data_IF_391210080816
#
_entry.id   IF_391210080816
#
_cell.length_a   1.000
_cell.length_b   1.000
_cell.length_c   1.000
_cell.angle_alpha   90.00
_cell.angle_beta   90.00
_cell.angle_gamma   90.00
#
_symmetry.space_group_name_H-M   'P 1'
#
loop_
_entity.id
_entity.type
_entity.pdbx_description
1 polymer ?
#
# COMPACT_ATOMS: atom_id res chain seq x y z
N UNK A 1 -10.76 -3.58 -6.73
CA UNK A 1 -10.23 -5.14 -8.04
C UNK A 1 -11.25 -5.40 -8.80
N UNK A 2 -12.75 -5.51 -7.91
CA UNK A 2 -13.64 -6.34 -9.71
C UNK A 2 -13.45 -5.65 -10.36
N UNK A 3 -13.66 -4.14 -10.72
CA UNK A 3 -13.27 -3.30 -11.76
C UNK A 3 -12.25 -3.65 -12.33
N UNK A 4 -11.36 -3.67 -12.04
CA UNK A 4 -9.98 -4.69 -12.73
C UNK A 4 -9.67 -6.12 -13.36
N UNK A 5 -10.96 -6.87 -12.59
CA UNK A 5 -11.10 -8.05 -13.06
C UNK A 5 -11.88 -7.90 -14.13
N UNK A 6 -12.77 -6.98 -13.84
CA UNK A 6 -13.49 -7.12 -15.06
C UNK A 6 -13.19 -6.42 -16.40
N UNK A 7 -12.05 -6.17 -16.64
CA UNK A 7 -11.13 -5.53 -17.90
C UNK A 7 -9.96 -6.42 -17.77
N UNK A 8 -10.09 -8.15 -17.35
CA UNK A 8 -8.98 -8.87 -17.77
C UNK A 8 -8.09 -8.78 -17.32
N UNK A 9 -7.58 -8.14 -15.77
CA UNK A 9 -6.56 -7.13 -15.52
C UNK A 9 -5.80 -8.96 -14.54
N UNK A 10 -4.52 -9.65 -14.52
CA UNK A 10 -4.20 -10.89 -14.20
C UNK A 10 -3.54 -10.33 -12.41
N UNK A 11 -4.22 -10.65 -11.74
CA UNK A 11 -3.61 -10.57 -10.44
C UNK A 11 -2.45 -11.23 -9.88
N UNK A 12 -2.14 -12.60 -10.68
CA UNK A 12 -0.84 -13.35 -10.47
C UNK A 12 0.56 -12.70 -10.86
N UNK A 13 -0.14 -11.74 -11.45
CA UNK A 13 1.40 -11.20 -12.64
C UNK A 13 1.82 -9.81 -11.94
N UNK A 14 0.66 -9.16 -10.88
CA UNK A 14 0.34 -7.92 -10.52
C UNK A 14 1.65 -7.59 -9.66
N UNK A 15 2.19 -6.25 -9.34
CA UNK A 15 3.01 -5.61 -8.80
C UNK A 15 1.78 -4.98 -7.99
N UNK A 16 1.67 -5.10 -6.79
CA UNK A 16 1.32 -4.26 -5.66
C UNK A 16 2.06 -3.28 -4.66
N UNK A 17 1.82 -2.23 -4.53
CA UNK A 17 2.78 -1.03 -3.66
C UNK A 17 1.36 -0.74 -2.27
N UNK A 18 1.53 -0.87 -1.42
CA UNK A 18 0.72 -0.48 0.07
C UNK A 18 1.39 0.55 0.57
N UNK A 19 1.22 2.00 0.85
CA UNK A 19 1.73 2.65 1.66
C UNK A 19 0.82 3.32 2.14
N UNK A 20 1.44 4.05 3.39
CA UNK A 20 0.64 4.56 4.55
C UNK A 20 -0.25 3.95 5.60
N UNK A 21 -1.14 4.37 6.10
CA UNK A 21 -1.39 3.76 7.67
C UNK A 21 -0.24 4.21 8.92
N UNK A 22 -0.23 5.23 8.47
CA UNK A 22 0.96 6.22 9.35
C UNK A 22 0.20 5.54 10.59
N UNK A 23 1.25 5.83 12.16
CA UNK A 23 0.92 5.48 13.53
C UNK A 23 1.40 6.92 14.35
N UNK A 24 0.40 7.63 15.01
CA UNK A 24 0.85 8.23 15.97
C UNK A 24 2.18 8.08 16.50
N UNK A 25 3.40 8.82 16.65
CA UNK A 25 4.45 8.87 17.92
C UNK A 25 4.52 7.84 18.61
N UNK A 26 3.53 8.18 19.70
CA UNK A 26 3.05 7.22 21.22
C UNK A 26 2.20 6.19 21.15
N UNK A 27 1.64 5.63 19.69
CA UNK A 27 0.74 4.96 19.49
C UNK A 27 -0.70 4.69 20.31
N UNK A 28 -1.21 5.49 20.29
CA UNK A 28 -2.18 5.44 21.60
C UNK A 28 -3.52 3.88 20.79
N UNK A 29 -3.50 3.91 21.89
CA UNK A 29 -4.37 2.53 21.68
C UNK A 29 -5.81 2.73 20.93
N UNK A 30 -6.87 4.02 21.05
CA UNK A 30 -7.77 4.29 20.38
C UNK A 30 -7.35 4.89 19.57
N UNK A 31 -6.43 5.24 18.96
CA UNK A 31 -5.85 6.07 17.54
C UNK A 31 -5.18 5.12 16.55
N UNK A 32 -5.37 3.60 16.66
CA UNK A 32 -4.65 3.04 15.64
C UNK A 32 -5.77 2.55 14.47
N UNK A 33 -6.20 3.37 13.47
CA UNK A 33 -7.01 2.99 12.10
C UNK A 33 -6.25 3.14 10.95
N UNK A 34 -4.78 3.45 11.12
CA UNK A 34 -4.08 2.77 9.86
C UNK A 34 -3.14 1.20 10.19
N UNK A 35 -3.53 0.80 11.67
CA UNK A 35 -3.41 -0.98 11.94
C UNK A 35 -4.80 -1.36 11.42
N UNK A 36 -5.87 -1.29 11.75
CA UNK A 36 -7.29 -1.71 11.13
C UNK A 36 -7.07 -1.33 10.08
N UNK A 37 -7.21 -0.89 8.61
CA UNK A 37 -7.09 -0.63 7.36
C UNK A 37 -6.07 -1.15 7.22
N UNK A 38 -5.00 -1.47 7.18
CA UNK A 38 -4.15 -2.85 7.14
C UNK A 38 -4.30 -3.79 7.12
N UNK A 39 -5.27 -4.43 8.31
CA UNK A 39 -5.45 -5.51 8.37
C UNK A 39 -6.66 -6.00 7.71
N UNK A 40 -8.02 -4.77 7.47
CA UNK A 40 -8.98 -5.08 6.37
C UNK A 40 -8.39 -5.48 4.89
N UNK A 41 -7.08 -4.45 4.64
CA UNK A 41 -6.41 -4.62 3.29
C UNK A 41 -6.06 -6.22 3.18
N UNK A 42 -4.95 -6.49 4.07
CA UNK A 42 -4.88 -7.92 4.17
C UNK A 42 -5.73 -8.85 3.80
N UNK A 43 -6.87 -8.96 4.66
CA UNK A 43 -8.33 -9.99 4.55
C UNK A 43 -8.74 -9.72 2.76
N UNK A 44 -9.02 -8.26 2.38
CA UNK A 44 -9.20 -8.38 0.74
C UNK A 44 -7.88 -9.09 -0.19
N UNK A 45 -6.56 -8.61 0.36
CA UNK A 45 -5.65 -9.01 -1.08
C UNK A 45 -5.60 -10.10 -0.80
N UNK A 46 -5.83 -11.61 0.69
CA UNK A 46 -6.17 -12.89 0.32
C UNK A 46 -6.66 -13.55 -0.47
N UNK A 47 -8.00 -12.50 -1.05
CA UNK A 47 -9.16 -13.46 -2.09
C UNK A 47 -8.86 -13.28 -3.22
N UNK A 48 -7.52 -13.04 -3.86
CA UNK A 48 -6.99 -12.77 -5.30
C UNK A 48 -5.55 -13.49 -5.17
N UNK A 49 -5.53 -14.21 -6.76
CA UNK A 49 -3.88 -14.83 -6.72
C UNK A 49 -2.87 -13.81 -6.40
N UNK A 50 -2.97 -13.22 -5.59
CA UNK A 50 -1.62 -12.29 -6.07
C UNK A 50 -0.30 -13.14 -5.35
N UNK A 51 0.81 -12.93 -6.35
CA UNK A 51 2.18 -13.20 -5.50
C UNK A 51 2.85 -12.60 -4.65
N UNK A 52 3.03 -12.58 -3.40
CA UNK A 52 3.41 -12.16 -2.23
C UNK A 52 4.59 -11.74 -2.47
N UNK A 53 6.16 -11.92 -3.66
CA UNK A 53 7.05 -11.82 -3.83
C UNK A 53 6.74 -10.25 -4.70
N UNK A 54 5.24 -9.67 -5.30
CA UNK A 54 5.29 -8.66 -5.85
C UNK A 54 4.69 -7.85 -5.16
N UNK A 55 4.38 -7.72 -3.71
CA UNK A 55 3.84 -6.73 -2.92
C UNK A 55 4.98 -6.05 -2.33
N UNK A 56 4.62 -4.59 -2.53
CA UNK A 56 6.22 -3.69 -1.80
C UNK A 56 5.25 -2.91 -0.43
N UNK A 57 5.35 -3.21 0.81
CA UNK A 57 5.07 -2.67 2.03
C UNK A 57 5.54 -1.17 2.26
N UNK A 58 5.37 -0.54 2.39
CA UNK A 58 5.86 1.09 3.08
C UNK A 58 4.78 1.69 4.30
N UNK A 59 4.52 0.87 5.71
CA UNK A 59 3.43 1.09 6.04
C UNK A 59 3.74 1.55 8.00
N UNK A 60 3.05 1.63 8.59
CA UNK A 60 3.11 2.50 9.71
C UNK A 60 4.47 3.29 10.11
N UNK A 61 4.89 4.10 9.19
CA UNK A 61 4.94 5.55 9.74
C UNK A 61 4.41 6.07 10.71
N UNK A 62 5.71 7.09 11.76
CA UNK A 62 5.29 7.99 12.36
C UNK A 62 5.28 9.84 12.33
N UNK A 63 5.16 9.88 10.93
CA UNK A 63 5.13 10.73 9.88
C UNK A 63 3.95 10.50 8.36
N UNK A 64 3.41 11.47 7.76
CA UNK A 64 2.67 11.49 6.75
C UNK A 64 3.82 11.47 5.82
N UNK A 65 2.83 10.48 5.03
CA UNK A 65 3.37 9.67 3.81
C UNK A 65 2.89 10.47 2.44
N UNK A 66 3.49 10.56 1.25
CA UNK A 66 3.18 10.82 -0.05
C UNK A 66 3.07 9.58 -0.65
N UNK A 67 2.52 8.99 -1.29
CA UNK A 67 2.62 8.15 -2.55
C UNK A 67 2.27 8.57 -4.13
N UNK A 68 3.18 8.62 -4.66
CA UNK A 68 3.27 9.25 -6.36
C UNK A 68 2.97 8.06 -6.63
N UNK A 69 2.25 7.63 -7.57
CA UNK A 69 1.89 6.31 -8.95
C UNK A 69 1.89 6.88 -10.25
N UNK A 70 3.38 6.96 -10.93
CA UNK A 70 3.07 6.85 -12.25
C UNK A 70 3.06 6.00 -13.16
N UNK A 71 1.75 5.40 -13.57
CA UNK A 71 1.46 4.03 -14.34
C UNK A 71 2.22 4.21 -15.94
N UNK A 72 2.31 5.23 -16.78
CA UNK A 72 3.20 5.22 -17.65
C UNK A 72 4.94 4.93 -17.73
N UNK A 73 5.36 5.24 -17.06
CA UNK A 73 6.75 5.41 -16.55
C UNK A 73 6.93 4.16 -15.56
N UNK A 74 6.11 3.33 -15.13
CA UNK A 74 5.92 2.64 -14.23
C UNK A 74 6.57 2.56 -12.80
N UNK A 75 6.55 4.32 -12.00
CA UNK A 75 7.55 4.17 -11.50
C UNK A 75 6.82 5.03 -10.38
N UNK A 76 6.79 3.94 -9.36
CA UNK A 76 6.47 4.12 -7.32
C UNK A 76 7.78 5.55 -6.68
N UNK A 77 6.59 6.37 -6.13
CA UNK A 77 7.69 7.22 -5.19
C UNK A 77 6.58 7.21 -4.00
N UNK A 78 7.29 6.97 -3.07
CA UNK A 78 7.28 7.59 -1.38
C UNK A 78 7.91 8.87 -1.08
N UNK A 79 7.36 10.33 -0.98
CA UNK A 79 7.82 10.99 0.27
C UNK A 79 7.66 11.39 1.72
N UNK A 80 8.62 10.76 2.54
CA UNK A 80 8.24 10.79 3.78
C UNK A 80 8.86 12.13 4.21
N UNK A 81 7.79 13.16 4.98
CA UNK A 81 8.41 14.60 5.61
C UNK A 81 9.36 15.11 4.50
N UNK A 82 9.72 15.13 3.39
CA UNK A 82 10.34 15.82 2.30
C UNK A 82 11.37 14.73 1.93
N UNK A 83 11.37 13.82 1.74
CA UNK A 83 12.49 12.58 1.64
C UNK A 83 12.22 11.93 0.64
N UNK A 84 12.17 11.92 -0.48
CA UNK A 84 12.10 10.89 -1.56
C UNK A 84 13.09 9.79 -1.94
N UNK A 85 11.93 8.90 -1.80
CA UNK A 85 12.49 6.84 -1.97
C UNK A 85 11.36 6.55 -3.28
N UNK A 86 12.26 5.85 -4.36
CA UNK A 86 11.94 5.02 -5.32
C UNK A 86 11.07 3.85 -5.28
N UNK A 87 10.39 3.28 -5.19
CA UNK A 87 10.15 1.77 -4.97
C UNK A 87 10.07 0.75 -6.08
#
# INVERSE_FOLDING_TARGET
>A
MKELENKGFNFSSAKIAIAGGSKYKNSPEALNIGEINFKVLQSFLIKYPINPKNVILRVGFNCQSFLEVNLKEKILKINLNGEEEVL
#
